data_IF_366505131827
#
_entry.id   IF_366505131827
#
_cell.length_a   1.000
_cell.length_b   1.000
_cell.length_c   1.000
_cell.angle_alpha   90.00
_cell.angle_beta   90.00
_cell.angle_gamma   90.00
#
_symmetry.space_group_name_H-M   'P 1'
#
loop_
_entity.id
_entity.type
_entity.pdbx_description
1 polymer ?
#
# COMPACT_ATOMS: atom_id res chain seq x y z
N UNK A 1 -4.88 19.08 -10.54
CA UNK A 1 -3.86 17.76 -11.13
C UNK A 1 -3.78 17.32 -12.58
N UNK A 2 -4.98 17.42 -13.04
CA UNK A 2 -5.28 17.09 -14.42
C UNK A 2 -4.11 18.08 -15.59
N UNK A 3 -3.68 19.08 -15.14
CA UNK A 3 -2.96 20.71 -15.39
C UNK A 3 -1.60 20.32 -15.33
N UNK A 4 -1.45 18.95 -14.50
CA UNK A 4 -0.23 18.96 -13.87
C UNK A 4 0.55 18.04 -14.67
N UNK A 5 -0.49 17.20 -15.42
CA UNK A 5 -0.10 15.85 -16.01
C UNK A 5 -0.87 14.21 -15.70
N UNK A 6 -1.28 14.44 -14.51
CA UNK A 6 -1.61 13.34 -13.78
C UNK A 6 -3.24 13.14 -14.73
N UNK A 7 -3.24 11.63 -14.75
CA UNK A 7 -4.02 11.07 -15.29
C UNK A 7 -5.01 10.29 -14.42
N UNK A 8 -4.39 9.33 -13.33
CA UNK A 8 -5.22 8.83 -11.75
C UNK A 8 -4.88 9.41 -10.52
N UNK A 9 -5.68 9.23 -9.91
CA UNK A 9 -5.63 9.42 -8.37
C UNK A 9 -6.03 8.12 -7.18
N UNK A 10 -5.31 7.83 -6.42
CA UNK A 10 -5.17 6.87 -5.48
C UNK A 10 -5.47 7.41 -4.40
N UNK A 11 -6.96 6.71 -3.74
CA UNK A 11 -7.67 7.54 -2.45
C UNK A 11 -7.07 6.56 -1.66
N UNK A 12 -6.23 7.26 -0.13
CA UNK A 12 -5.09 6.87 0.70
C UNK A 12 -6.99 5.94 1.78
N UNK A 13 -7.51 4.93 1.69
CA UNK A 13 -8.27 4.52 3.13
C UNK A 13 -7.67 3.48 3.95
N UNK A 14 -6.52 3.35 3.88
CA UNK A 14 -5.60 2.39 4.51
C UNK A 14 -4.87 3.23 5.40
N UNK A 15 -4.15 4.28 5.64
CA UNK A 15 -3.53 4.94 6.38
C UNK A 15 -3.86 4.83 8.07
N UNK A 16 -3.38 3.79 9.35
CA UNK A 16 -3.43 3.64 10.32
C UNK A 16 -2.83 4.55 11.45
N UNK A 17 -2.57 5.50 11.03
CA UNK A 17 -1.55 6.83 11.76
C UNK A 17 -2.81 7.38 12.66
N UNK A 18 -2.77 7.37 13.91
CA UNK A 18 -3.45 7.71 14.98
C UNK A 18 -4.36 9.71 14.69
N UNK A 19 -3.53 10.50 13.79
CA UNK A 19 -3.54 11.85 13.49
C UNK A 19 -4.50 11.84 12.68
N UNK A 20 -4.36 10.25 11.23
CA UNK A 20 -5.24 10.43 10.60
C UNK A 20 -6.66 9.49 10.80
N UNK A 21 -6.03 9.01 11.33
CA UNK A 21 -7.64 7.94 11.88
C UNK A 21 -8.65 9.01 12.92
N UNK A 22 -8.03 9.42 13.95
CA UNK A 22 -9.01 10.78 14.76
C UNK A 22 -9.83 11.94 13.79
N UNK A 23 -9.54 11.84 12.41
CA UNK A 23 -9.90 12.66 11.71
C UNK A 23 -10.94 12.14 10.87
N UNK A 24 -11.41 10.82 11.13
CA UNK A 24 -12.08 10.06 10.48
C UNK A 24 -11.48 9.75 8.86
N UNK A 25 -10.26 9.85 8.96
CA UNK A 25 -9.40 10.02 7.43
C UNK A 25 -8.20 8.33 7.04
N UNK A 26 -8.08 7.95 6.21
CA UNK A 26 -7.67 6.73 6.21
C UNK A 26 -8.19 5.73 6.18
N UNK A 27 -7.71 5.00 7.18
CA UNK A 27 -8.59 3.48 7.59
C UNK A 27 -9.45 3.85 8.64
N UNK A 28 -9.41 4.89 9.73
CA UNK A 28 -10.82 5.56 10.30
C UNK A 28 -11.61 5.60 9.72
N UNK A 29 -11.85 6.04 7.86
CA UNK A 29 -13.35 6.04 7.22
C UNK A 29 -13.93 4.91 6.68
N UNK A 30 -13.18 3.98 6.86
CA UNK A 30 -13.42 2.38 6.60
C UNK A 30 -14.69 2.31 8.26
N UNK A 31 -14.48 2.61 9.25
CA UNK A 31 -15.88 2.79 10.29
C UNK A 31 -16.77 2.68 9.72
N UNK A 32 -16.99 3.45 8.57
CA UNK A 32 -18.44 4.63 7.86
C UNK A 32 -18.67 3.84 7.02
N UNK A 33 -19.19 2.55 6.60
CA UNK A 33 -19.31 2.13 5.08
C UNK A 33 -19.85 3.22 4.29
N UNK A 34 -21.42 3.43 4.81
CA UNK A 34 -22.16 4.38 4.20
C UNK A 34 -21.67 5.69 3.49
N UNK A 35 -20.82 6.19 4.69
CA UNK A 35 -20.13 7.65 3.76
C UNK A 35 -19.45 7.28 3.26
N UNK A 36 -18.71 6.19 2.91
CA UNK A 36 -17.72 5.41 2.34
C UNK A 36 -18.20 5.59 0.69
N UNK A 37 -19.21 5.08 0.90
CA UNK A 37 -20.03 4.74 -0.44
C UNK A 37 -20.45 5.93 -1.17
N UNK A 38 -21.02 6.86 -0.26
CA UNK A 38 -21.46 8.01 -0.77
C UNK A 38 -20.23 8.87 -1.12
N UNK A 39 -19.07 8.66 -0.33
CA UNK A 39 -18.30 9.51 -0.94
C UNK A 39 -17.66 8.94 -2.44
N UNK A 40 -17.34 7.78 -2.06
CA UNK A 40 -16.93 6.96 -3.62
C UNK A 40 -18.03 7.70 -4.82
N UNK A 41 -19.34 7.55 -4.33
CA UNK A 41 -20.49 7.89 -5.81
C UNK A 41 -20.20 9.49 -6.04
N UNK A 42 -19.67 10.31 -5.00
CA UNK A 42 -19.63 11.54 -5.26
C UNK A 42 -18.23 11.93 -6.12
N UNK A 43 -17.26 11.27 -6.05
CA UNK A 43 -16.13 11.18 -6.76
C UNK A 43 -16.38 10.57 -8.40
N UNK A 44 -16.71 9.34 -8.11
CA UNK A 44 -16.99 8.96 -9.44
C UNK A 44 -18.13 9.38 -10.82
N UNK A 45 -18.96 10.23 -9.84
CA UNK A 45 -20.12 11.23 -10.79
C UNK A 45 -19.66 12.39 -10.80
N UNK A 46 -18.40 12.83 -10.42
CA UNK A 46 -18.00 14.64 -10.49
C UNK A 46 -16.48 14.28 -11.30
N UNK A 47 -16.16 13.07 -11.89
CA UNK A 47 -14.37 12.77 -11.97
C UNK A 47 -14.40 12.21 -13.20
N UNK A 48 -13.62 12.59 -14.37
CA UNK A 48 -12.95 11.86 -15.25
C UNK A 48 -11.58 10.95 -15.49
N UNK A 49 -11.04 11.16 -14.16
CA UNK A 49 -9.70 11.09 -13.44
C UNK A 49 -9.84 9.52 -13.28
N UNK A 50 -8.84 8.41 -13.80
CA UNK A 50 -9.07 7.52 -13.17
C UNK A 50 -8.87 7.04 -11.59
N UNK A 51 -9.64 6.29 -10.79
CA UNK A 51 -9.16 6.22 -9.71
C UNK A 51 -9.13 4.85 -9.06
N UNK A 52 -7.73 4.86 -8.34
CA UNK A 52 -7.44 3.78 -7.83
C UNK A 52 -7.72 3.50 -5.85
N UNK A 53 -8.04 3.11 -5.28
CA UNK A 53 -7.98 2.76 -3.91
C UNK A 53 -6.88 1.83 -3.11
N UNK A 54 -6.69 2.34 -2.37
CA UNK A 54 -5.54 1.90 -0.96
C UNK A 54 -6.25 1.36 0.03
N UNK A 55 -6.23 0.36 0.66
CA UNK A 55 -7.66 0.05 1.73
C UNK A 55 -6.90 -0.75 2.41
N UNK A 56 -7.28 -1.30 3.77
CA UNK A 56 -7.10 -2.39 4.44
C UNK A 56 -8.71 -2.92 4.98
N UNK A 57 -8.59 -3.92 5.72
CA UNK A 57 -9.99 -4.78 6.46
C UNK A 57 -10.42 -4.74 6.92
N UNK A 58 -10.48 -2.72 7.67
CA UNK A 58 -11.48 -2.11 8.33
C UNK A 58 -10.67 -1.73 9.47
N UNK A 59 -11.54 -1.28 10.43
CA UNK A 59 -11.28 -0.64 11.84
C UNK A 59 -10.70 -2.02 13.02
N UNK A 60 -11.60 -2.70 13.50
CA UNK A 60 -11.11 -3.41 14.47
C UNK A 60 -11.51 -5.28 13.75
N UNK A 61 -11.71 -5.22 13.01
CA UNK A 61 -12.50 -6.84 12.73
C UNK A 61 -12.14 -6.73 11.05
N UNK A 62 -11.83 -8.00 10.70
CA UNK A 62 -11.41 -8.70 9.59
C UNK A 62 -12.91 -8.93 8.55
N UNK A 63 -13.82 -8.85 9.93
CA UNK A 63 -15.25 -9.43 9.46
C UNK A 63 -16.22 -8.16 8.80
N UNK A 64 -15.64 -7.19 9.08
CA UNK A 64 -15.70 -5.80 8.24
C UNK A 64 -15.26 -5.61 6.88
N UNK A 65 -14.23 -6.84 6.26
CA UNK A 65 -13.93 -6.62 5.02
C UNK A 65 -14.95 -7.19 3.39
N UNK A 66 -15.75 -7.63 3.93
CA UNK A 66 -17.14 -8.32 3.01
C UNK A 66 -18.00 -7.32 2.89
N UNK A 67 -18.38 -6.31 3.76
CA UNK A 67 -19.31 -5.23 3.17
C UNK A 67 -18.52 -3.83 2.79
N UNK A 68 -17.25 -3.70 3.02
CA UNK A 68 -16.34 -3.18 2.17
C UNK A 68 -16.14 -3.20 0.33
N UNK A 69 -15.96 -4.57 0.63
CA UNK A 69 -15.70 -5.51 -0.95
C UNK A 69 -17.24 -5.08 -1.56
N UNK A 70 -17.96 -5.10 -0.95
CA UNK A 70 -19.67 -5.01 -1.59
C UNK A 70 -19.79 -3.22 -2.34
N UNK A 71 -18.98 -2.89 -1.50
CA UNK A 71 -18.96 -0.90 -1.64
C UNK A 71 -17.96 -0.85 -3.11
N UNK A 72 -16.94 -1.67 -2.75
CA UNK A 72 -15.88 -1.57 -3.89
C UNK A 72 -16.30 -1.47 -5.15
N UNK A 73 -17.44 -3.18 -5.20
CA UNK A 73 -17.39 -3.60 -6.59
C UNK A 73 -18.84 -3.03 -7.02
N UNK A 74 -19.09 -1.93 -6.42
CA UNK A 74 -19.67 -0.84 -7.18
C UNK A 74 -19.33 0.00 -8.25
N UNK A 75 -18.23 0.51 -7.75
CA UNK A 75 -17.18 1.39 -8.54
C UNK A 75 -16.14 0.63 -9.58
N UNK A 76 -16.07 0.94 -11.05
CA UNK A 76 -14.88 1.35 -11.71
C UNK A 76 -13.85 1.17 -11.35
N UNK A 77 -12.93 0.55 -10.37
CA UNK A 77 -11.28 1.15 -10.29
C UNK A 77 -10.24 0.46 -10.84
N UNK A 78 -9.29 1.62 -11.22
CA UNK A 78 -8.12 1.12 -11.82
C UNK A 78 -7.30 -0.15 -11.32
N UNK A 79 -7.26 -0.17 -10.23
CA UNK A 79 -7.12 -1.11 -8.92
C UNK A 79 -7.51 -0.64 -7.43
N UNK A 80 -7.46 -1.99 -6.63
CA UNK A 80 -7.84 -1.92 -5.39
C UNK A 80 -6.41 -2.64 -4.69
N UNK A 81 -5.88 -2.02 -3.68
CA UNK A 81 -4.63 -2.32 -3.47
C UNK A 81 -5.14 -2.81 -1.49
N UNK A 82 -4.65 -3.50 -1.40
CA UNK A 82 -5.50 -4.08 -0.38
C UNK A 82 -3.89 -4.66 1.04
N UNK A 83 -4.08 -3.55 1.61
CA UNK A 83 -3.56 -4.26 2.65
C UNK A 83 -4.45 -5.45 4.39
N UNK A 84 -3.59 -6.38 4.02
CA UNK A 84 -4.92 -7.71 4.90
C UNK A 84 -4.63 -7.48 5.95
N UNK A 85 -4.55 -6.54 7.03
CA UNK A 85 -4.32 -6.02 8.02
C UNK A 85 -6.11 -5.08 8.85
N UNK A 86 -6.48 -5.19 9.49
CA UNK A 86 -7.18 -4.08 10.55
C UNK A 86 -6.13 -2.88 10.69
N UNK A 87 -7.26 -1.88 10.84
CA UNK A 87 -6.02 -0.86 11.48
C UNK A 87 -5.60 -0.61 12.26
N UNK A 88 -6.44 -1.28 13.81
CA UNK A 88 -5.53 -1.79 15.29
C UNK A 88 -4.51 -2.42 15.02
N UNK A 89 -4.59 -3.47 13.98
CA UNK A 89 -2.71 -4.38 13.66
C UNK A 89 -2.36 -3.33 13.77
N UNK A 90 -2.11 -1.71 13.33
CA UNK A 90 -0.75 -1.50 12.83
C UNK A 90 -0.09 -2.17 11.72
N UNK A 91 1.14 -2.79 12.39
CA UNK A 91 2.03 -3.43 11.69
C UNK A 91 2.58 -4.75 12.30
N UNK A 92 1.90 -5.18 13.10
CA UNK A 92 2.27 -6.23 14.75
C UNK A 92 2.21 -7.33 14.10
N UNK A 93 0.40 -7.49 13.86
CA UNK A 93 0.09 -8.48 13.74
C UNK A 93 0.57 -9.20 12.00
N UNK A 94 0.13 -10.65 11.64
CA UNK A 94 0.38 -11.29 10.21
C UNK A 94 -0.56 -10.57 9.58
N UNK A 95 -0.46 -10.16 7.67
CA UNK A 95 -1.48 -10.42 6.91
C UNK A 95 -2.59 -11.34 6.86
N UNK A 96 -3.97 -11.18 6.97
CA UNK A 96 -4.68 -12.45 6.87
C UNK A 96 -4.68 -12.53 5.88
N UNK A 97 -4.12 -13.77 4.57
CA UNK A 97 -4.38 -13.90 3.29
C UNK A 97 -5.68 -14.26 2.92
N UNK A 98 -6.29 -15.10 3.93
CA UNK A 98 -7.43 -15.48 3.60
C UNK A 98 -8.71 -14.88 2.81
N UNK A 99 -8.47 -13.19 3.57
CA UNK A 99 -9.45 -12.30 3.38
C UNK A 99 -8.69 -11.50 1.95
N UNK A 100 -7.30 -11.71 1.83
CA UNK A 100 -6.78 -11.05 0.49
C UNK A 100 -7.06 -12.23 -0.66
N UNK A 101 -7.22 -13.40 -0.26
CA UNK A 101 -7.47 -14.58 -1.49
C UNK A 101 -9.21 -13.96 -1.43
N UNK A 102 -10.06 -14.08 -0.70
CA UNK A 102 -11.37 -14.07 -0.80
C UNK A 102 -11.53 -12.42 -1.47
N UNK A 103 -10.86 -11.33 -1.96
CA UNK A 103 -10.51 -9.99 -2.16
C UNK A 103 -10.45 -10.28 -3.62
N UNK A 104 -9.28 -11.01 -4.11
CA UNK A 104 -9.00 -11.89 -5.14
C UNK A 104 -9.54 -12.33 -6.24
N UNK A 105 -10.75 -13.13 -5.74
CA UNK A 105 -11.82 -13.82 -5.92
C UNK A 105 -13.14 -12.93 -6.25
N UNK A 106 -13.22 -12.07 -5.39
CA UNK A 106 -14.53 -11.55 -5.42
C UNK A 106 -14.80 -10.40 -6.43
N UNK A 107 -13.28 -9.42 -6.72
CA UNK A 107 -13.06 -8.23 -6.77
C UNK A 107 -13.56 -7.99 -8.45
N UNK A 108 -14.18 -7.19 -8.33
CA UNK A 108 -14.49 -6.97 -10.15
C UNK A 108 -13.62 -5.91 -10.50
N UNK A 109 -12.58 -5.55 -9.89
CA UNK A 109 -11.98 -4.43 -9.97
C UNK A 109 -10.31 -5.27 -9.86
N UNK A 110 -9.25 -4.72 -10.79
CA UNK A 110 -8.17 -5.67 -10.31
C UNK A 110 -7.43 -5.42 -9.19
N UNK A 111 -6.89 -5.89 -8.32
CA UNK A 111 -6.08 -6.33 -7.20
C UNK A 111 -4.77 -6.26 -7.09
N UNK A 112 -4.34 -5.55 -6.48
CA UNK A 112 -3.17 -5.36 -5.64
C UNK A 112 -2.42 -6.07 -4.76
N UNK A 113 -1.97 -6.66 -4.30
CA UNK A 113 -1.43 -7.06 -3.06
C UNK A 113 -0.07 -5.90 -2.66
N UNK A 114 -0.72 -5.52 -1.07
CA UNK A 114 0.28 -4.96 -0.15
C UNK A 114 0.57 -5.03 1.21
N UNK A 115 1.68 -5.96 1.52
CA UNK A 115 1.81 -6.75 2.78
C UNK A 115 3.63 -7.45 2.81
N UNK A 116 4.14 -6.96 4.01
CA UNK A 116 5.18 -7.53 4.48
C UNK A 116 5.90 -8.12 3.52
N UNK A 117 6.21 -8.19 2.44
CA UNK A 117 7.14 -8.57 1.29
C UNK A 117 8.71 -7.57 1.62
N UNK A 118 9.11 -8.49 2.43
CA UNK A 118 10.18 -7.60 3.29
C UNK A 118 11.73 -8.54 2.29
N UNK A 119 11.60 -9.56 1.66
CA UNK A 119 13.38 -9.98 0.80
C UNK A 119 12.83 -10.87 -0.25
N UNK A 120 13.33 -11.65 -0.61
CA UNK A 120 13.04 -12.34 -1.85
C UNK A 120 12.72 -13.50 -1.96
N UNK A 121 13.06 -13.99 -0.62
CA UNK A 121 12.22 -15.94 0.09
C UNK A 121 10.68 -15.33 0.10
N UNK A 122 10.52 -14.08 0.92
CA UNK A 122 8.89 -13.82 1.17
C UNK A 122 8.66 -13.60 -0.30
N UNK A 123 9.10 -12.76 -1.20
CA UNK A 123 8.72 -12.73 -2.17
C UNK A 123 8.60 -13.89 -3.40
N UNK A 124 9.33 -14.69 -3.70
CA UNK A 124 9.09 -15.94 -4.00
C UNK A 124 8.21 -17.32 -4.02
N UNK A 125 8.34 -17.24 -2.11
CA UNK A 125 6.98 -17.84 -1.66
C UNK A 125 5.71 -17.10 -1.92
N UNK A 126 5.40 -15.96 -2.01
CA UNK A 126 4.29 -15.21 -2.48
C UNK A 126 3.54 -15.99 -4.00
N UNK A 127 4.44 -15.51 -4.52
CA UNK A 127 4.09 -15.66 -6.00
C UNK A 127 4.31 -16.87 -6.21
N UNK A 128 4.48 -18.05 -5.62
CA UNK A 128 4.43 -19.60 -5.42
C UNK A 128 2.89 -19.97 -5.39
N UNK A 129 2.71 -18.98 -4.16
CA UNK A 129 1.66 -19.78 -3.23
C UNK A 129 0.05 -18.87 -4.13
N UNK A 130 0.83 -17.68 -4.92
CA UNK A 130 -0.53 -16.99 -5.75
C UNK A 130 0.01 -16.40 -6.61
N UNK A 131 -0.03 -17.36 -8.02
CA UNK A 131 0.34 -17.24 -9.25
C UNK A 131 -0.31 -16.18 -9.82
N UNK A 132 -1.18 -16.40 -9.97
CA UNK A 132 -2.16 -15.16 -10.57
C UNK A 132 -2.56 -14.03 -9.85
N UNK A 133 -1.78 -13.34 -8.99
CA UNK A 133 -1.35 -11.93 -8.34
C UNK A 133 -0.51 -11.23 -9.47
N UNK A 134 -1.37 -10.36 -10.29
CA UNK A 134 -0.57 -9.71 -11.17
C UNK A 134 0.25 -8.59 -10.86
N UNK A 135 -0.42 -7.99 -9.40
CA UNK A 135 0.20 -6.97 -9.13
C UNK A 135 1.06 -6.77 -7.31
N UNK A 136 2.05 -6.40 -7.05
CA UNK A 136 2.39 -6.13 -6.35
C UNK A 136 2.75 -4.62 -5.53
N UNK A 137 2.12 -4.28 -4.27
CA UNK A 137 2.97 -3.25 -3.83
C UNK A 137 3.83 -3.36 -2.59
N UNK A 138 5.02 -3.12 -2.97
CA UNK A 138 5.83 -2.99 -1.79
C UNK A 138 6.83 -1.79 -1.28
N UNK A 139 6.34 -1.45 -0.03
CA UNK A 139 6.86 -0.53 0.65
C UNK A 139 8.16 -0.60 1.38
N UNK A 140 8.21 -1.19 2.71
CA UNK A 140 9.36 -1.62 3.99
C UNK A 140 10.27 -2.30 3.14
N UNK A 141 9.74 -3.47 2.28
CA UNK A 141 11.02 -3.84 1.35
C UNK A 141 11.74 -3.42 1.50
N UNK A 142 11.16 -2.22 -0.24
CA UNK A 142 12.20 -1.60 -0.78
C UNK A 142 12.86 -0.70 0.30
N UNK A 143 12.55 0.13 1.26
CA UNK A 143 13.20 0.90 2.39
C UNK A 143 14.71 -0.27 3.09
N UNK A 144 14.42 -1.47 3.40
CA UNK A 144 14.90 -2.23 3.58
C UNK A 144 16.17 -2.79 2.99
N UNK A 145 15.90 -3.31 1.92
CA UNK A 145 16.83 -3.76 0.57
C UNK A 145 16.22 -3.03 -1.02
N UNK A 146 16.72 -2.36 -1.22
CA UNK A 146 16.60 -1.54 -2.29
C UNK A 146 16.63 -2.21 -4.03
N UNK A 147 17.94 -3.17 -4.01
CA UNK A 147 17.96 -4.19 -4.93
C UNK A 147 16.98 -5.43 -4.71
N UNK A 148 15.72 -5.34 -4.27
CA UNK A 148 15.14 -6.49 -3.65
C UNK A 148 14.37 -7.41 -4.92
N UNK A 149 14.42 -6.57 -6.28
CA UNK A 149 14.10 -7.01 -7.02
C UNK A 149 15.46 -7.39 -8.19
N UNK A 150 16.56 -6.84 -8.36
CA UNK A 150 17.81 -7.23 -8.95
C UNK A 150 18.61 -7.24 -7.45
N UNK A 151 18.34 -8.52 -7.66
CA UNK A 151 19.63 -8.81 -6.27
C UNK A 151 21.43 -8.88 -6.09
N UNK A 152 21.01 -8.96 -7.80
CA UNK A 152 22.50 -9.16 -8.26
C UNK A 152 23.70 -7.91 -8.26
N UNK A 153 22.24 -6.61 -8.63
CA UNK A 153 22.98 -5.61 -8.44
C UNK A 153 22.92 -4.20 -7.36
N UNK A 154 21.91 -5.06 -6.45
CA UNK A 154 21.22 -3.94 -5.76
C UNK A 154 22.11 -3.49 -4.34
N UNK A 155 23.71 -4.23 -4.26
CA UNK A 155 24.61 -3.75 -3.18
C UNK A 155 25.54 -2.52 -3.95
N UNK A 156 25.46 -2.78 -5.37
CA UNK A 156 26.34 -1.55 -5.84
C UNK A 156 25.71 -0.48 -6.15
N UNK A 157 23.77 -0.26 -6.61
CA UNK A 157 23.25 0.74 -6.44
C UNK A 157 23.01 1.48 -5.49
N UNK A 158 23.32 0.48 -4.23
CA UNK A 158 22.95 1.19 -2.85
C UNK A 158 24.31 2.05 -2.29
N UNK A 159 25.62 1.48 -2.58
CA UNK A 159 26.74 2.69 -2.73
C UNK A 159 26.28 3.66 -4.06
N UNK A 160 26.01 3.78 -4.50
CA UNK A 160 26.11 4.42 -5.90
C UNK A 160 25.12 5.70 -5.00
N UNK A 161 23.95 5.46 -4.51
CA UNK A 161 23.05 5.84 -4.09
C UNK A 161 23.41 6.43 -2.82
N UNK A 162 24.37 5.70 -1.81
CA UNK A 162 24.63 6.14 -0.53
C UNK A 162 25.61 7.37 -1.24
N UNK A 163 26.72 7.06 -1.84
CA UNK A 163 27.69 8.44 -2.32
C UNK A 163 26.96 9.61 -2.34
N UNK A 164 26.34 9.55 -3.69
CA UNK A 164 25.34 10.31 -4.59
C UNK A 164 24.67 11.42 -2.91
N UNK A 165 23.99 10.66 -1.82
CA UNK A 165 23.16 11.57 -1.00
C UNK A 165 24.45 12.06 0.09
N UNK A 166 25.83 11.08 0.53
CA UNK A 166 26.41 11.33 0.98
C UNK A 166 27.05 12.90 1.14
N UNK A 167 27.59 12.51 -0.55
CA UNK A 167 28.54 14.04 -1.19
C UNK A 167 27.46 15.14 -1.65
N UNK A 168 26.19 14.52 -1.70
CA UNK A 168 24.85 15.91 -2.39
C UNK A 168 24.27 16.11 -0.94
N UNK A 169 24.22 15.89 0.56
CA UNK A 169 23.72 16.10 1.92
C UNK A 169 25.38 16.55 2.86
N UNK A 170 25.96 16.38 2.61
CA UNK A 170 27.43 16.91 3.96
C UNK A 170 26.98 17.87 4.44
N UNK A 171 26.51 19.05 3.50
CA UNK A 171 26.44 20.39 3.88
C UNK A 171 24.96 20.75 4.76
N UNK A 172 24.07 19.98 4.39
CA UNK A 172 22.70 20.22 4.83
C UNK A 172 21.69 19.60 6.05
N UNK A 173 21.82 18.46 6.18
CA UNK A 173 21.07 17.79 7.13
C UNK A 173 21.37 16.08 7.32
N UNK A 174 22.23 15.47 8.28
CA UNK A 174 22.52 14.76 8.06
C UNK A 174 21.07 13.46 8.76
N UNK A 175 20.56 13.94 9.72
CA UNK A 175 19.27 13.62 10.54
C UNK A 175 18.56 12.30 9.41
N UNK A 176 17.74 13.07 8.42
CA UNK A 176 17.04 12.50 7.19
C UNK A 176 17.68 10.84 7.00
N UNK A 177 19.08 11.08 6.49
CA UNK A 177 19.71 10.05 5.71
C UNK A 177 19.94 9.28 6.96
N UNK A 178 20.21 9.37 7.80
CA UNK A 178 21.13 8.61 8.76
C UNK A 178 19.55 7.32 8.92
N UNK A 179 18.27 8.31 9.47
CA UNK A 179 17.07 7.48 9.24
C UNK A 179 16.70 6.31 8.49
N UNK A 180 17.23 6.54 7.09
CA UNK A 180 17.18 5.82 5.65
C UNK A 180 18.11 4.79 5.88
N UNK A 181 19.28 4.98 6.29
CA UNK A 181 20.29 3.58 7.00
C UNK A 181 19.93 3.36 7.52
N UNK A 182 19.34 3.67 8.71
CA UNK A 182 19.14 2.92 9.81
C UNK A 182 17.71 2.08 9.57
N UNK A 183 17.23 1.91 8.63
CA UNK A 183 16.36 1.25 7.84
C UNK A 183 16.26 0.25 7.10
N UNK A 184 17.66 0.28 6.07
CA UNK A 184 18.16 -0.74 5.00
C UNK A 184 19.08 -1.41 6.06
N UNK A 185 18.30 -2.87 6.32
CA UNK A 185 18.93 -3.86 7.50
C UNK A 185 19.37 -5.20 6.63
N UNK A 186 19.18 -4.89 5.38
CA UNK A 186 19.09 -6.49 4.27
C UNK A 186 20.25 -6.38 2.93
N UNK A 187 21.14 -5.28 3.55
CA UNK A 187 22.23 -4.89 2.35
C UNK A 187 23.57 -5.53 2.47
#
# INVERSE_FOLDING_TARGET
>A
LKEYGYQEVNLNLGCPSKTVVTKGCGAGFLARPEELEQFLDRIYSKTYMKISVKTRLGMENAEEFPRLMEIYNRFPMEELIIHPRVQTDGYKNYPRMEMYDLAAKESKNPVCYNGDLFNQEKLEKFQKERPDTDCLMIGRGFLMNPGLLYPETGRKEFWEFHDLVYHGYLERDLGGYRNVLFKMKEL
#
